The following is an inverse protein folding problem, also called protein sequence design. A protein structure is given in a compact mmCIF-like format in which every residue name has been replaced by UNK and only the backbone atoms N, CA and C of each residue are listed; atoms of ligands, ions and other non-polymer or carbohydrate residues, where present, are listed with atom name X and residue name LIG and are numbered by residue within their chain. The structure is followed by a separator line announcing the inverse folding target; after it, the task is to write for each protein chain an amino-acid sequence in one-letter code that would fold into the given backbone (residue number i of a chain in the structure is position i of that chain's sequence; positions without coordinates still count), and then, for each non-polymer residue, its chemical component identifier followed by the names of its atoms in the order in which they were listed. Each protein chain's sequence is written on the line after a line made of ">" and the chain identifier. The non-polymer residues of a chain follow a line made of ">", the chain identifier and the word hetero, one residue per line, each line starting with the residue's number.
data_IF_651644909140
#
_entry.id   IF_651644909140
#
_cell.length_a   1.000
_cell.length_b   1.000
_cell.length_c   1.000
_cell.angle_alpha   90.00
_cell.angle_beta   90.00
_cell.angle_gamma   90.00
#
_symmetry.space_group_name_H-M   'P 1'
#
loop_
_entity.id
_entity.type
_entity.pdbx_description
1 polymer ?
#
# COMPACT_ATOMS: atom_id res chain seq x y z
N UNK A 1 11.13 3.39 -27.58
CA UNK A 1 10.67 2.95 -26.98
C UNK A 1 11.07 2.02 -25.71
N UNK A 2 11.16 2.43 -24.83
CA UNK A 2 11.69 1.89 -23.72
C UNK A 2 11.10 0.27 -23.24
N UNK A 3 11.42 -0.51 -23.19
CA UNK A 3 10.93 -2.08 -23.01
C UNK A 3 9.58 -1.35 -21.91
N UNK A 4 8.27 -1.67 -21.83
CA UNK A 4 7.72 -1.52 -21.24
C UNK A 4 7.74 -2.68 -20.23
N UNK A 5 7.76 -1.91 -18.55
CA UNK A 5 8.16 -3.22 -17.59
C UNK A 5 6.71 -3.09 -16.93
N UNK A 6 6.16 -4.21 -18.17
CA UNK A 6 4.65 -4.68 -17.77
C UNK A 6 4.35 -5.23 -16.46
N UNK A 7 5.40 -5.95 -15.45
CA UNK A 7 5.53 -6.62 -14.95
C UNK A 7 5.46 -5.09 -13.70
N UNK A 8 5.79 -4.11 -13.76
CA UNK A 8 5.81 -3.39 -12.85
C UNK A 8 3.84 -2.47 -13.28
N UNK A 9 4.01 -2.40 -13.93
CA UNK A 9 2.29 -1.64 -14.59
C UNK A 9 1.55 -3.12 -13.69
N UNK A 10 1.70 -4.50 -13.81
CA UNK A 10 0.45 -5.29 -13.15
C UNK A 10 0.63 -4.84 -11.66
N UNK A 11 1.81 -4.65 -11.48
CA UNK A 11 2.07 -4.72 -9.51
C UNK A 11 1.44 -3.65 -9.22
N UNK A 12 1.73 -2.23 -10.03
CA UNK A 12 1.13 -0.59 -10.04
C UNK A 12 -0.51 -1.26 -9.92
N UNK A 13 -1.38 -2.10 -10.80
CA UNK A 13 -2.71 -2.10 -10.91
C UNK A 13 -3.00 -2.94 -9.76
N UNK A 14 -2.52 -3.81 -9.30
CA UNK A 14 -2.46 -4.94 -7.85
C UNK A 14 -2.87 -3.68 -6.54
N UNK A 15 -1.62 -2.85 -6.45
CA UNK A 15 -1.47 -2.18 -5.37
C UNK A 15 -2.62 -1.19 -5.42
N UNK A 16 -2.85 -0.80 -6.29
CA UNK A 16 -4.11 0.66 -6.54
C UNK A 16 -5.31 -0.26 -6.19
N UNK A 17 -5.54 -1.28 -6.78
CA UNK A 17 -7.10 -2.41 -6.31
C UNK A 17 -6.87 -2.34 -4.47
N UNK A 18 -5.86 -3.01 -4.27
CA UNK A 18 -5.93 -3.01 -2.64
C UNK A 18 -6.21 -1.91 -1.90
N UNK A 19 -5.21 -0.46 -2.38
CA UNK A 19 -5.41 0.76 -1.97
C UNK A 19 -6.72 1.32 -1.94
N UNK A 20 -7.76 1.24 -2.72
CA UNK A 20 -9.44 0.94 -3.04
C UNK A 20 -9.98 0.29 -2.24
N UNK A 21 -9.31 -0.99 -2.20
CA UNK A 21 -10.32 -2.03 -1.05
C UNK A 21 -10.08 -1.24 0.42
N UNK A 22 -8.72 -0.74 0.94
CA UNK A 22 -8.60 -0.06 2.35
C UNK A 22 -9.06 1.19 2.49
N UNK A 23 -9.45 2.10 1.32
CA UNK A 23 -10.46 3.21 1.70
C UNK A 23 -12.35 2.89 1.62
N UNK A 24 -12.40 1.98 0.86
CA UNK A 24 -13.94 1.48 0.92
C UNK A 24 -14.21 0.59 2.53
N UNK A 25 -13.02 0.43 3.29
CA UNK A 25 -13.51 -0.17 4.66
C UNK A 25 -13.24 1.08 5.29
N UNK A 26 -12.42 1.90 5.49
CA UNK A 26 -12.18 3.32 6.08
C UNK A 26 -13.48 3.88 6.31
N UNK A 27 -14.08 4.19 4.60
CA UNK A 27 -15.13 4.87 4.83
C UNK A 27 -16.12 4.32 5.24
N UNK A 28 -16.40 3.03 4.82
CA UNK A 28 -17.84 2.07 6.01
C UNK A 28 -17.62 2.06 7.36
N UNK A 29 -16.64 2.35 7.83
CA UNK A 29 -16.29 2.31 9.21
C UNK A 29 -16.41 3.54 9.94
N UNK A 30 -16.14 4.46 9.08
CA UNK A 30 -15.91 6.15 9.90
C UNK A 30 -17.69 6.08 9.54
N UNK A 31 -18.36 5.90 8.82
CA UNK A 31 -19.67 5.99 8.73
C UNK A 31 -20.54 5.35 9.45
N UNK A 32 -20.24 4.67 10.67
CA UNK A 32 -21.21 4.28 11.50
C UNK A 32 -22.09 2.91 10.78
N UNK A 33 -21.89 2.81 9.62
CA UNK A 33 -22.32 1.09 9.33
C UNK A 33 -21.47 -0.18 10.46
N UNK A 34 -21.88 -1.03 11.22
CA UNK A 34 -21.43 -2.18 11.72
C UNK A 34 -20.28 -3.06 10.92
N UNK A 35 -20.03 -2.69 9.95
CA UNK A 35 -18.88 -3.27 8.73
C UNK A 35 -17.88 -3.78 9.36
N UNK A 36 -18.08 -5.40 8.90
CA UNK A 36 -16.89 -6.58 9.81
C UNK A 36 -15.81 -6.23 8.19
N UNK A 37 -14.94 -5.71 8.16
CA UNK A 37 -14.20 -6.09 7.13
C UNK A 37 -13.35 -7.53 6.72
N UNK A 38 -13.80 -8.05 5.23
CA UNK A 38 -13.34 -9.13 4.95
C UNK A 38 -12.64 -9.61 5.35
N UNK A 39 -11.41 -8.84 5.85
CA UNK A 39 -9.70 -9.35 6.39
C UNK A 39 -9.80 -9.47 7.86
N UNK A 40 -11.32 -9.11 8.37
CA UNK A 40 -11.00 -8.92 10.31
C UNK A 40 -11.25 -10.60 10.56
N UNK A 41 -10.44 -11.39 10.63
CA UNK A 41 -10.51 -13.07 10.77
C UNK A 41 -10.05 -13.49 12.20
N UNK A 42 -9.94 -12.59 12.75
CA UNK A 42 -10.10 -12.51 14.58
C UNK A 42 -9.59 -11.33 14.75
N UNK A 43 -9.07 -11.84 16.22
CA UNK A 43 -8.60 -10.53 17.29
C UNK A 43 -7.06 -9.66 16.95
N UNK A 44 -6.34 -10.76 16.39
CA UNK A 44 -5.21 -10.44 16.32
C UNK A 44 -4.83 -10.40 14.57
N UNK A 45 -6.18 -10.38 13.97
CA UNK A 45 -5.80 -10.55 12.31
C UNK A 45 -6.79 -9.46 11.55
N UNK A 46 -6.79 -7.85 12.17
CA UNK A 46 -8.03 -7.22 11.76
C UNK A 46 -7.45 -5.75 10.87
N UNK A 47 -7.93 -5.80 9.53
CA UNK A 47 -7.92 -4.41 8.60
C UNK A 47 -7.85 -2.82 9.97
N UNK A 48 -9.58 -3.10 10.31
CA UNK A 48 -10.31 -2.09 10.84
C UNK A 48 -9.35 -1.85 11.87
N UNK A 49 -8.34 -2.59 13.01
CA UNK A 49 -7.75 -2.12 13.91
C UNK A 49 -6.67 -1.18 13.42
N UNK A 50 -6.21 -1.85 12.29
CA UNK A 50 -4.47 -1.09 11.75
C UNK A 50 -5.34 0.36 11.80
N UNK A 51 -6.62 0.44 10.78
CA UNK A 51 -6.64 1.87 10.31
C UNK A 51 -7.21 3.08 11.04
N UNK A 52 -7.95 2.59 11.90
CA UNK A 52 -8.13 3.13 13.51
C UNK A 52 -7.41 3.57 14.31
N UNK A 53 -5.91 2.97 14.07
CA UNK A 53 -4.88 3.05 14.42
C UNK A 53 -4.04 4.78 14.92
N UNK A 54 -3.37 5.33 15.86
CA UNK A 54 -3.02 6.46 15.60
C UNK A 54 -1.74 6.62 13.89
N UNK A 55 -1.39 5.45 13.55
CA UNK A 55 -0.65 5.37 12.61
C UNK A 55 -1.69 5.08 11.52
N UNK A 56 -2.90 4.95 11.17
CA UNK A 56 -3.86 4.67 10.30
C UNK A 56 -3.69 5.80 9.29
N UNK A 57 -3.06 7.11 9.84
CA UNK A 57 -2.84 8.34 9.36
C UNK A 57 -1.49 8.97 9.41
N UNK A 58 -0.77 9.73 8.18
CA UNK A 58 0.21 10.65 8.53
C UNK A 58 0.32 11.94 8.04
N UNK A 59 0.19 12.60 9.26
CA UNK A 59 0.27 14.17 9.39
C UNK A 59 -1.31 14.30 8.73
N UNK A 60 -2.44 13.91 9.14
CA UNK A 60 -3.72 13.93 9.34
C UNK A 60 -4.40 12.98 7.68
N UNK A 61 -3.67 12.84 6.91
CA UNK A 61 -3.33 12.27 5.44
C UNK A 61 -3.72 10.55 5.31
N UNK A 62 -5.07 9.85 5.07
CA UNK A 62 -4.81 8.69 5.40
C UNK A 62 -4.06 7.78 4.84
N UNK A 63 -3.28 6.98 5.37
CA UNK A 63 -2.80 5.76 4.53
C UNK A 63 -3.38 5.15 3.03
N UNK A 64 -4.24 5.06 3.42
CA UNK A 64 -4.99 4.84 2.37
C UNK A 64 -4.69 5.86 0.74
N UNK A 65 -5.23 7.05 0.97
CA UNK A 65 -4.52 7.49 -0.22
C UNK A 65 -3.91 8.25 -0.70
N UNK A 66 -2.09 7.90 0.47
CA UNK A 66 -1.05 7.84 -0.09
C UNK A 66 -0.77 6.68 -0.30
N UNK A 67 -1.59 5.48 -0.61
CA UNK A 67 -1.46 4.67 -1.33
C UNK A 67 -1.67 4.65 -2.43
N UNK A 68 -2.92 5.01 -2.51
CA UNK A 68 -3.24 5.82 -3.96
C UNK A 68 -2.63 6.47 -4.76
N UNK A 69 -2.02 7.61 -4.11
CA UNK A 69 -1.64 8.43 -5.20
C UNK A 69 -0.44 8.03 -5.61
N UNK A 70 0.95 7.08 -4.33
CA UNK A 70 1.91 6.59 -4.84
C UNK A 70 1.44 5.60 -6.27
N UNK A 71 0.75 4.56 -6.31
CA UNK A 71 0.64 3.28 -7.51
C UNK A 71 -0.02 4.37 -8.65
N UNK A 72 -0.38 5.12 -8.92
CA UNK A 72 -1.00 6.14 -9.82
C UNK A 72 0.79 6.54 -10.22
N UNK A 73 0.93 7.46 -9.43
CA UNK A 73 2.55 7.78 -9.67
C UNK A 73 3.41 6.90 -10.43
N UNK A 74 3.66 5.68 -9.42
CA UNK A 74 4.36 4.44 -10.07
C UNK A 74 4.08 4.39 -11.96
N UNK A 75 2.76 3.96 -11.65
CA UNK A 75 2.02 3.67 -13.36
C UNK A 75 2.10 4.88 -14.18
N UNK A 76 1.93 6.08 -14.03
CA UNK A 76 2.22 7.38 -15.09
C UNK A 76 3.73 7.55 -15.04
N UNK A 77 4.80 7.12 -14.38
CA UNK A 77 5.99 7.26 -14.05
C UNK A 77 6.70 6.25 -15.65
N UNK A 78 6.08 5.16 -14.94
CA UNK A 78 6.77 3.66 -16.18
C UNK A 78 6.21 3.94 -17.57
N UNK A 79 4.76 4.59 -17.57
CA UNK A 79 4.71 4.83 -19.04
C UNK A 79 5.39 6.47 -19.91
N UNK A 80 6.30 6.84 -18.99
CA UNK A 80 7.23 7.92 -19.60
C UNK A 80 8.22 7.71 -19.34
N UNK A 81 8.92 8.79 -20.52
CA UNK A 81 10.55 8.86 -20.13
C UNK A 81 11.51 8.96 -18.86
N UNK A 82 10.53 8.52 -17.89
CA UNK A 82 11.01 9.49 -16.30
C UNK A 82 10.76 7.76 -15.71
N UNK A 83 10.69 6.67 -15.93
CA UNK A 83 10.69 5.12 -15.82
C UNK A 83 11.62 5.17 -14.65
N UNK A 84 13.04 5.52 -14.68
CA UNK A 84 14.12 5.73 -13.72
C UNK A 84 13.57 6.21 -12.14
N UNK A 85 13.11 7.33 -12.50
CA UNK A 85 12.22 7.48 -11.02
C UNK A 85 11.31 6.79 -10.17
N UNK A 86 10.86 5.83 -11.01
CA UNK A 86 10.12 4.71 -9.91
C UNK A 86 10.87 4.40 -8.85
N UNK A 87 12.46 3.89 -9.27
CA UNK A 87 13.34 3.04 -8.18
C UNK A 87 13.08 4.11 -6.81
N UNK A 88 13.45 5.67 -6.89
CA UNK A 88 13.60 6.29 -5.84
C UNK A 88 12.16 6.36 -4.99
N UNK A 89 10.84 6.35 -5.55
CA UNK A 89 9.49 6.53 -5.42
C UNK A 89 9.25 5.05 -4.10
N UNK A 90 9.96 4.09 -5.10
CA UNK A 90 9.61 2.83 -4.15
C UNK A 90 10.62 2.64 -2.99
N UNK A 91 11.74 2.98 -3.14
CA UNK A 91 12.78 2.99 -1.71
C UNK A 91 11.88 3.47 -1.05
N UNK A 92 11.63 4.93 -1.05
CA UNK A 92 10.60 5.34 0.06
C UNK A 92 9.62 4.84 0.84
N UNK A 93 8.65 3.96 -0.30
CA UNK A 93 7.65 3.06 -0.28
C UNK A 93 7.98 2.02 0.41
N UNK A 94 8.87 1.71 0.39
CA UNK A 94 9.78 0.17 1.23
C UNK A 94 10.12 1.35 2.79
N UNK A 95 10.89 1.76 3.13
CA UNK A 95 10.71 2.39 4.11
C UNK A 95 9.84 2.70 4.80
N UNK A 96 8.68 3.51 4.21
CA UNK A 96 7.46 3.42 5.10
C UNK A 96 6.92 1.97 5.05
N UNK A 97 6.67 0.92 4.16
CA UNK A 97 6.36 -0.25 4.52
C UNK A 97 6.94 -0.85 5.70
N UNK A 98 8.21 -1.02 6.08
CA UNK A 98 9.02 -1.45 6.95
C UNK A 98 8.58 -0.92 8.67
N UNK A 99 8.33 0.74 8.35
CA UNK A 99 8.09 1.69 9.06
C UNK A 99 6.57 0.90 10.09
N UNK A 100 5.56 0.84 8.81
CA UNK A 100 4.12 0.53 9.25
C UNK A 100 4.10 -1.16 9.67
N UNK A 101 4.96 -2.19 8.94
CA UNK A 101 5.17 -3.25 9.55
C UNK A 101 5.28 -3.65 10.83
N UNK A 102 6.41 -2.85 11.39
CA UNK A 102 7.26 -2.65 12.81
C UNK A 102 5.99 -2.42 13.62
N UNK A 103 5.17 -1.42 13.18
CA UNK A 103 4.05 -0.86 14.17
C UNK A 103 3.18 -2.05 13.87
N UNK A 104 2.68 -3.01 12.98
CA UNK A 104 1.85 -3.38 13.25
C UNK A 104 1.80 -4.58 14.02
N UNK A 105 3.24 -5.70 13.44
CA UNK A 105 3.58 -6.44 14.07
C UNK A 105 4.38 -6.51 15.42
N UNK A 106 5.04 -5.53 15.64
CA UNK A 106 5.15 -5.64 17.28
C UNK A 106 4.74 -4.54 18.21
N UNK A 107 4.48 -3.42 17.73
CA UNK A 107 3.50 -2.20 18.70
C UNK A 107 2.39 -3.00 18.85
N UNK A 108 1.30 -3.28 17.70
CA UNK A 108 0.17 -3.76 17.73
C UNK A 108 -0.51 -5.00 18.15
N UNK A 109 0.28 -5.58 17.95
CA UNK A 109 0.63 -7.37 17.77
C UNK A 109 -0.97 -7.96 17.22
N UNK A 110 -0.76 -7.18 15.68
CA UNK A 110 -1.69 -7.43 15.05
C UNK A 110 -1.73 -7.44 13.52
N UNK A 111 -2.31 -8.65 12.57
CA UNK A 111 -1.78 -8.71 11.72
C UNK A 111 -2.84 -8.62 10.37
N UNK A 112 -2.64 -7.33 9.18
CA UNK A 112 -3.07 -7.01 8.74
C UNK A 112 -3.11 -7.80 7.24
N UNK A 113 -3.71 -8.83 6.83
CA UNK A 113 -3.65 -9.43 5.31
C UNK A 113 -3.21 -8.61 4.50
N UNK A 114 -4.32 -7.45 4.21
CA UNK A 114 -4.27 -6.34 3.56
C UNK A 114 -3.22 -5.63 2.97
N UNK A 115 -2.79 -5.32 4.11
CA UNK A 115 -1.43 -4.03 4.28
C UNK A 115 -0.45 -5.02 4.45
N UNK A 116 -0.32 -6.31 4.51
CA UNK A 116 0.93 -7.42 4.24
C UNK A 116 1.33 -7.25 2.81
N UNK A 117 -0.02 -7.67 1.91
CA UNK A 117 -0.13 -7.91 0.51
C UNK A 117 0.36 -6.12 -0.08
N UNK A 118 0.49 -4.89 0.06
CA UNK A 118 0.33 -4.31 -0.14
C UNK A 118 2.20 -3.83 0.23
N UNK A 119 2.43 -4.31 1.15
CA UNK A 119 4.05 -4.45 1.75
C UNK A 119 4.72 -5.32 0.66
N UNK A 120 4.15 -6.39 0.59
CA UNK A 120 4.95 -7.71 -0.60
C UNK A 120 5.12 -7.04 -1.86
N UNK A 121 3.72 -6.03 -2.61
CA UNK A 121 3.28 -5.42 -3.71
C UNK A 121 4.54 -4.48 -4.03
N UNK A 122 5.07 -3.78 -2.86
CA UNK A 122 6.19 -2.45 -2.80
C UNK A 122 7.53 -3.12 -3.02
N UNK A 123 7.82 -4.03 -2.29
CA UNK A 123 8.87 -5.12 -2.33
C UNK A 123 9.15 -5.61 -3.65
N UNK A 124 8.19 -6.15 -4.24
CA UNK A 124 8.16 -6.53 -5.75
C UNK A 124 8.32 -5.12 -6.87
N UNK A 125 7.63 -4.67 -6.70
CA UNK A 125 7.94 -2.72 -7.43
C UNK A 125 9.33 -2.59 -7.23
N UNK A 126 10.17 -2.97 -6.12
CA UNK A 126 11.49 -1.89 -5.70
C UNK A 126 12.31 -3.19 -6.79
N UNK A 127 12.33 -4.53 -6.75
CA UNK A 127 12.95 -5.57 -7.27
C UNK A 127 12.35 -5.26 -8.90
N UNK A 128 11.31 -4.67 -9.19
CA UNK A 128 11.24 -5.05 -10.85
C UNK A 128 12.03 -3.30 -11.48
N UNK A 129 12.02 -2.55 -10.26
CA UNK A 129 12.57 -0.94 -10.73
C UNK A 129 13.91 -1.30 -10.60
N UNK A 130 14.65 -1.67 -9.47
CA UNK A 130 15.45 -2.10 -9.80
C UNK A 130 16.59 -2.75 -11.04
N UNK A 131 15.86 -3.24 -11.76
CA UNK A 131 16.53 -3.91 -13.42
C UNK A 131 15.97 -2.66 -14.29
N UNK A 132 15.17 -1.61 -14.27
CA UNK A 132 15.26 -0.66 -15.03
C UNK A 132 16.35 0.54 -14.60
N UNK A 133 16.97 0.67 -13.34
CA UNK A 133 18.20 1.34 -13.44
C UNK A 133 19.13 1.03 -13.97
#
# INVERSE_FOLDING_TARGET
>A
MEKMNLSILIAAVIGFLLSIYTIIIEYKHNNGNNYKAICDIGENSSCTKAFKSEYGKIFGVSNSYLGILFYILVFSLTLTIYSRYVFYITVLAILASVYLAYIQYVKMKNFCLVCTSIYVINILLLIFSYRIF
#
